data_IF_921505542549
#
_entry.id   IF_921505542549
#
_cell.length_a   1.000
_cell.length_b   1.000
_cell.length_c   1.000
_cell.angle_alpha   90.00
_cell.angle_beta   90.00
_cell.angle_gamma   90.00
#
_symmetry.space_group_name_H-M   'P 1'
#
loop_
_entity.id
_entity.type
_entity.pdbx_description
1 polymer ?
#
# COMPACT_ATOMS: atom_id res chain seq x y z
N UNK A 1 5.26 22.32 -4.29
CA UNK A 1 6.01 20.96 -4.46
C UNK A 1 5.67 20.30 -3.41
N UNK A 2 4.64 19.15 -3.65
CA UNK A 2 3.69 18.16 -2.41
C UNK A 2 4.27 17.30 -1.74
N UNK A 3 5.20 17.18 -1.83
CA UNK A 3 6.22 15.99 -1.48
C UNK A 3 7.90 16.84 -1.03
N UNK A 4 8.61 16.01 0.03
CA UNK A 4 10.09 16.71 -0.21
C UNK A 4 10.92 15.19 0.43
N UNK A 5 12.20 15.44 0.40
CA UNK A 5 13.54 14.46 0.94
C UNK A 5 13.37 14.17 2.65
N UNK A 6 12.85 12.95 3.28
CA UNK A 6 12.80 12.94 4.20
C UNK A 6 10.70 12.54 4.98
N UNK A 7 10.30 12.70 3.71
CA UNK A 7 8.59 12.81 4.52
C UNK A 7 8.28 11.14 4.49
N UNK A 8 7.26 11.12 5.24
CA UNK A 8 6.53 9.91 5.57
C UNK A 8 5.40 9.20 4.40
N UNK A 9 5.56 8.92 3.74
CA UNK A 9 4.56 8.58 2.85
C UNK A 9 3.86 7.42 3.04
N UNK A 10 2.44 7.17 2.38
CA UNK A 10 1.66 6.32 2.07
C UNK A 10 1.46 6.33 0.57
N UNK A 11 1.82 4.86 -0.12
CA UNK A 11 1.41 4.81 -1.65
C UNK A 11 0.35 3.79 -1.88
N UNK A 12 -0.75 4.49 -2.63
CA UNK A 12 -1.70 3.27 -2.87
C UNK A 12 -2.03 2.92 -4.09
N UNK A 13 -2.20 1.81 -4.60
CA UNK A 13 -3.00 1.24 -5.72
C UNK A 13 -4.27 1.47 -5.79
N UNK A 14 -4.94 1.64 -6.55
CA UNK A 14 -6.54 1.09 -6.93
C UNK A 14 -6.91 0.32 -8.33
N UNK A 15 -7.43 -0.15 -8.09
CA UNK A 15 -8.10 -1.29 -8.84
C UNK A 15 -9.81 -1.11 -9.06
N UNK A 16 -10.11 -1.18 -10.47
CA UNK A 16 -11.57 -0.93 -10.32
C UNK A 16 -11.75 -2.42 -10.86
N UNK A 17 -12.83 -2.93 -9.89
CA UNK A 17 -13.58 -4.35 -9.80
C UNK A 17 -15.00 -4.55 -9.80
N UNK A 18 -15.37 -5.69 -10.33
CA UNK A 18 -16.94 -5.77 -10.17
C UNK A 18 -16.99 -5.85 -8.44
N UNK A 19 -18.64 -5.73 -8.62
CA UNK A 19 -18.95 -5.38 -6.98
C UNK A 19 -19.12 -6.89 -6.48
N UNK A 20 -18.88 -8.07 -6.66
CA UNK A 20 -18.49 -9.45 -6.15
C UNK A 20 -17.64 -9.31 -5.46
N UNK A 21 -16.61 -8.88 -6.27
CA UNK A 21 -14.81 -8.93 -6.34
C UNK A 21 -14.69 -8.07 -5.15
N UNK A 22 -14.99 -7.23 -5.04
CA UNK A 22 -14.65 -5.93 -4.24
C UNK A 22 -14.94 -6.22 -2.58
N UNK A 23 -16.30 -6.69 -2.67
CA UNK A 23 -16.49 -7.60 -1.14
C UNK A 23 -15.56 -8.29 -0.61
N UNK A 24 -15.24 -8.71 -1.14
CA UNK A 24 -14.52 -10.12 -0.72
C UNK A 24 -12.46 -9.48 -0.93
N UNK A 25 -12.10 -8.83 -2.03
CA UNK A 25 -11.21 -8.23 -1.93
C UNK A 25 -10.33 -7.34 -0.84
N UNK A 26 -9.09 -8.42 -0.72
CA UNK A 26 -8.18 -7.66 0.24
C UNK A 26 -6.87 -7.36 -0.21
N UNK A 27 -6.60 -6.05 0.00
CA UNK A 27 -5.16 -5.34 -0.42
C UNK A 27 -4.29 -5.75 -0.20
N UNK A 28 -2.97 -5.93 -0.50
CA UNK A 28 -1.92 -6.31 -0.19
C UNK A 28 -0.88 -5.46 0.67
N UNK A 29 -0.64 -5.76 1.65
CA UNK A 29 0.02 -4.69 2.55
C UNK A 29 1.47 -4.76 3.05
N UNK A 30 2.48 -3.52 2.18
CA UNK A 30 3.54 -3.86 2.74
C UNK A 30 4.35 -2.41 4.20
N UNK A 31 4.53 -3.33 5.02
CA UNK A 31 5.47 -1.99 5.95
C UNK A 31 7.30 -2.21 5.38
N UNK A 32 7.61 -1.03 5.81
CA UNK A 32 8.97 -0.84 5.50
C UNK A 32 9.62 0.06 6.75
N UNK A 33 10.93 -0.48 6.76
CA UNK A 33 11.61 0.69 7.99
C UNK A 33 12.05 2.01 7.74
N UNK A 34 12.34 2.29 8.61
CA UNK A 34 13.26 3.83 7.93
C UNK A 34 14.04 4.11 6.57
N UNK A 35 14.58 2.83 6.25
CA UNK A 35 15.51 2.97 5.28
C UNK A 35 15.11 2.04 4.10
N UNK A 36 13.34 1.94 3.95
CA UNK A 36 12.44 1.65 3.21
C UNK A 36 12.92 0.31 2.68
N UNK A 37 13.28 -0.30 3.72
CA UNK A 37 13.73 -2.08 3.69
C UNK A 37 11.91 -2.65 3.78
N UNK A 38 11.80 -3.88 3.51
CA UNK A 38 10.36 -4.65 3.68
C UNK A 38 10.46 -4.85 5.19
N UNK A 39 9.56 -4.85 5.95
CA UNK A 39 9.67 -5.42 7.31
C UNK A 39 8.52 -6.67 7.85
N UNK A 40 7.71 -6.45 6.49
CA UNK A 40 6.52 -8.03 6.64
C UNK A 40 5.56 -7.16 5.68
N UNK A 41 5.39 -8.14 4.60
CA UNK A 41 4.07 -8.49 3.44
C UNK A 41 2.91 -9.32 3.75
N UNK A 42 1.65 -8.49 4.09
CA UNK A 42 0.55 -9.51 3.77
C UNK A 42 -0.15 -9.27 2.52
N UNK A 43 -0.20 -10.47 2.37
CA UNK A 43 -1.12 -10.46 1.39
C UNK A 43 -3.09 -11.44 1.67
N UNK A 44 -3.82 -10.81 0.77
CA UNK A 44 -5.32 -10.95 0.99
C UNK A 44 -5.27 -10.60 2.03
#
# INVERSE_FOLDING_TARGET
RMVQKGDIIIIIGYGIFEESEARTYKADLVFVDANNRILETRKG
#
